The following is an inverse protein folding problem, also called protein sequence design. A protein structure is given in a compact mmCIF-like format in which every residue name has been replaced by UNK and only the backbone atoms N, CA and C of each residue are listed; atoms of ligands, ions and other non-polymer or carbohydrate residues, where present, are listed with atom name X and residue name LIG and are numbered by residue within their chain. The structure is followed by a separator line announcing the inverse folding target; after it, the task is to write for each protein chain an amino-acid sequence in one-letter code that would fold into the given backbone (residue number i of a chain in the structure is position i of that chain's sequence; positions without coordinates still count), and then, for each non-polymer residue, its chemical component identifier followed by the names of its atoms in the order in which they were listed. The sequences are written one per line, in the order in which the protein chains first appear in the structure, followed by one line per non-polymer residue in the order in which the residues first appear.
data_IF_492485994156
#
_entry.id   IF_492485994156
#
_cell.length_a   1.000
_cell.length_b   1.000
_cell.length_c   1.000
_cell.angle_alpha   90.00
_cell.angle_beta   90.00
_cell.angle_gamma   90.00
#
_symmetry.space_group_name_H-M   'P 1'
#
loop_
_entity.id
_entity.type
_entity.pdbx_description
1 polymer ?
#
# COMPACT_ATOMS: atom_id res chain seq x y z
N UNK A 1 20.85 2.57 -16.33
CA UNK A 1 19.47 1.28 -15.97
C UNK A 1 18.48 1.78 -16.54
N UNK A 2 17.95 1.10 -17.47
CA UNK A 2 16.93 1.54 -18.35
C UNK A 2 15.52 2.11 -17.20
N UNK A 3 14.91 2.88 -16.91
CA UNK A 3 13.56 3.07 -16.47
C UNK A 3 12.28 2.47 -17.33
N UNK A 4 11.57 1.94 -16.95
CA UNK A 4 10.19 1.43 -17.05
C UNK A 4 9.46 1.65 -16.43
N UNK A 5 8.34 2.86 -17.80
CA UNK A 5 7.66 3.11 -16.89
C UNK A 5 6.34 3.10 -17.33
N UNK A 6 5.28 2.24 -16.35
CA UNK A 6 4.09 1.99 -16.23
C UNK A 6 3.05 2.39 -17.00
N UNK A 7 2.13 2.56 -17.84
CA UNK A 7 1.63 3.47 -18.11
C UNK A 7 -0.16 3.27 -17.79
N UNK A 8 -1.24 3.74 -17.59
CA UNK A 8 -2.73 3.77 -17.13
C UNK A 8 -2.95 3.36 -18.07
N UNK A 9 -4.26 2.31 -17.92
CA UNK A 9 -4.58 1.73 -16.37
C UNK A 9 -3.59 0.66 -15.62
N UNK A 10 -3.16 0.93 -14.66
CA UNK A 10 -2.23 0.20 -13.82
C UNK A 10 -2.77 -0.98 -12.77
N UNK A 11 -3.02 -2.26 -13.69
CA UNK A 11 -3.55 -3.19 -13.00
C UNK A 11 -2.62 -3.99 -11.79
N UNK A 12 -3.23 -3.80 -10.36
CA UNK A 12 -2.37 -4.99 -9.66
C UNK A 12 -3.07 -6.38 -9.90
N UNK A 13 -3.52 -6.58 -10.46
CA UNK A 13 -4.11 -7.94 -10.68
C UNK A 13 -2.48 -8.54 -11.43
N UNK A 14 -2.21 -7.81 -11.86
CA UNK A 14 -0.57 -8.51 -13.25
C UNK A 14 0.53 -8.44 -11.87
N UNK A 15 0.29 -8.16 -10.87
CA UNK A 15 1.51 -8.28 -10.19
C UNK A 15 1.49 -9.06 -8.75
N UNK A 16 0.18 -9.14 -8.24
CA UNK A 16 -0.14 -9.81 -7.20
C UNK A 16 0.34 -11.23 -6.77
N UNK A 17 0.86 -12.21 -8.03
CA UNK A 17 1.98 -13.66 -7.81
C UNK A 17 3.18 -13.15 -7.37
N UNK A 18 3.97 -12.26 -7.42
CA UNK A 18 5.15 -11.74 -7.76
C UNK A 18 5.05 -11.68 -6.10
N UNK A 19 6.42 -11.93 -5.30
CA UNK A 19 7.13 -12.10 -3.67
C UNK A 19 7.56 -10.69 -3.80
N UNK A 20 8.26 -9.91 -4.92
CA UNK A 20 9.13 -8.73 -4.02
C UNK A 20 8.74 -7.83 -5.80
N UNK A 21 8.29 -6.33 -5.81
CA UNK A 21 8.28 -5.65 -6.98
C UNK A 21 9.20 -4.30 -6.57
N UNK A 22 9.44 -3.64 -7.52
CA UNK A 22 10.21 -2.27 -7.41
C UNK A 22 10.37 -1.87 -9.08
N UNK A 23 9.13 -1.16 -8.89
CA UNK A 23 8.54 -0.20 -10.65
C UNK A 23 8.14 1.40 -10.39
N UNK A 24 8.27 1.80 -11.50
CA UNK A 24 7.63 3.05 -11.86
C UNK A 24 6.47 3.46 -12.43
N UNK A 25 4.98 3.82 -11.50
CA UNK A 25 4.28 4.16 -12.64
C UNK A 25 4.16 5.70 -13.04
N UNK A 26 3.21 6.22 -14.17
CA UNK A 26 3.36 7.18 -14.32
C UNK A 26 2.22 8.09 -13.54
N UNK A 27 1.68 7.67 -13.04
CA UNK A 27 0.69 8.74 -12.49
C UNK A 27 0.32 7.43 -11.16
N UNK A 28 -0.42 7.79 -9.51
CA UNK A 28 -0.80 7.48 -8.74
C UNK A 28 -1.90 8.24 -8.02
N UNK A 29 -2.49 7.57 -7.75
CA UNK A 29 -4.39 7.92 -7.36
C UNK A 29 -4.59 7.59 -6.20
N UNK A 30 -5.71 7.95 -5.26
CA UNK A 30 -6.59 7.61 -3.98
C UNK A 30 -6.95 6.26 -4.41
N UNK A 31 -7.53 5.90 -5.61
CA UNK A 31 -8.51 4.54 -6.04
C UNK A 31 -7.12 3.53 -6.27
N UNK A 32 -6.07 3.93 -6.98
CA UNK A 32 -5.21 2.86 -7.12
C UNK A 32 -4.04 2.50 -5.94
N UNK A 33 -3.96 3.46 -4.47
CA UNK A 33 -3.33 3.52 -3.28
C UNK A 33 -4.49 2.30 -2.54
N UNK A 34 -6.18 2.54 -2.85
CA UNK A 34 -6.57 1.77 -2.16
C UNK A 34 -6.66 0.16 -2.37
N UNK A 35 -7.40 0.70 -4.14
CA UNK A 35 -7.44 -1.22 -4.44
C UNK A 35 -5.72 -1.94 -4.27
N UNK A 36 -5.12 -1.05 -4.44
CA UNK A 36 -3.19 -1.84 -4.07
C UNK A 36 -3.55 -2.49 -2.68
N UNK A 37 -3.70 -1.96 -1.87
CA UNK A 37 -3.84 -1.85 -0.18
C UNK A 37 -5.12 -2.85 -0.20
N UNK A 38 -6.06 -3.16 -0.69
CA UNK A 38 -6.49 -4.32 -0.71
C UNK A 38 -6.21 -5.60 -1.20
N UNK A 39 -5.75 -5.72 -2.36
CA UNK A 39 -4.92 -6.98 -2.97
C UNK A 39 -4.01 -7.51 -2.71
N UNK A 40 -3.12 -6.67 -1.97
CA UNK A 40 -1.79 -6.75 -1.04
C UNK A 40 -2.18 -7.26 -0.24
N UNK A 41 -3.14 -7.11 0.61
CA UNK A 41 -3.43 -7.58 2.20
C UNK A 41 -4.22 -8.89 2.04
N UNK A 42 -4.75 -9.36 0.57
CA UNK A 42 -5.20 -11.33 0.85
C UNK A 42 -3.78 -11.78 -0.40
N UNK A 43 -2.65 -11.26 -1.10
CA UNK A 43 -2.00 -11.58 -1.50
C UNK A 43 -1.20 -12.53 -0.90
N UNK A 44 -0.79 -14.36 -0.91
CA UNK A 44 -0.38 -14.95 -0.58
C UNK A 44 1.12 -14.99 -0.78
N UNK A 45 1.42 -14.62 -1.80
CA UNK A 45 2.94 -14.96 -2.39
C UNK A 45 3.51 -13.05 -1.81
N UNK A 46 3.04 -12.24 -1.86
CA UNK A 46 3.49 -10.93 -1.71
C UNK A 46 4.73 -10.74 0.07
N UNK A 47 5.78 -10.31 -0.65
CA UNK A 47 6.66 -9.98 0.56
C UNK A 47 7.11 -8.52 0.65
N UNK A 48 7.33 -7.86 -0.71
CA UNK A 48 7.45 -6.64 -0.61
C UNK A 48 7.56 -5.74 -2.11
N UNK A 49 6.31 -4.79 -1.72
CA UNK A 49 6.19 -3.64 -2.74
C UNK A 49 6.68 -2.61 -2.94
N UNK A 50 7.54 -2.24 -4.18
CA UNK A 50 7.70 -0.32 -3.96
C UNK A 50 7.51 0.19 -5.04
N UNK A 51 6.44 1.07 -4.88
CA UNK A 51 6.14 1.47 -6.29
C UNK A 51 6.34 3.33 -6.54
N UNK A 52 7.38 3.63 -6.85
CA UNK A 52 7.70 4.94 -7.20
C UNK A 52 6.46 5.47 -8.34
N UNK A 53 6.39 6.82 -8.36
CA UNK A 53 5.24 7.65 -9.34
C UNK A 53 6.05 8.80 -9.64
N UNK A 54 5.55 8.75 -11.16
CA UNK A 54 6.25 10.32 -11.77
C UNK A 54 5.13 11.26 -11.30
N UNK A 55 4.19 11.28 -10.98
CA UNK A 55 2.69 12.14 -11.18
C UNK A 55 1.87 11.55 -9.53
N UNK A 56 1.59 12.38 -8.90
CA UNK A 56 1.38 12.06 -7.61
C UNK A 56 -0.16 12.91 -7.60
N UNK A 57 -1.41 12.02 -7.54
CA UNK A 57 -2.87 12.63 -7.52
C UNK A 57 -3.40 12.33 -6.27
N UNK A 58 -2.69 11.71 -5.31
CA UNK A 58 -2.75 11.60 -3.48
C UNK A 58 -3.78 13.11 -2.83
N UNK A 59 -4.60 13.12 -2.23
CA UNK A 59 -4.94 14.10 -1.48
C UNK A 59 -6.13 13.52 -0.14
N UNK A 60 -6.56 14.26 0.80
CA UNK A 60 -6.63 14.32 2.01
C UNK A 60 -7.91 13.08 1.96
N UNK A 61 -8.26 12.54 0.85
CA UNK A 61 -9.56 11.53 0.58
C UNK A 61 -8.98 10.07 0.64
N UNK A 62 -7.52 10.02 0.84
CA UNK A 62 -7.58 8.70 1.23
C UNK A 62 -6.99 8.37 2.59
N UNK A 63 -7.54 9.72 3.48
CA UNK A 63 -7.41 8.86 4.46
C UNK A 63 -9.13 8.55 5.78
N UNK A 64 -9.88 8.88 4.45
CA UNK A 64 -11.48 8.07 4.45
C UNK A 64 -11.47 7.08 4.17
N UNK A 65 -10.56 6.69 3.28
CA UNK A 65 -10.73 5.56 2.06
C UNK A 65 -9.09 4.32 3.01
N UNK A 66 -8.12 4.77 3.67
CA UNK A 66 -7.37 3.84 4.42
C UNK A 66 -7.55 4.05 6.18
N UNK A 67 -8.09 4.83 6.44
CA UNK A 67 -8.05 5.55 7.85
C UNK A 67 -6.76 6.21 8.25
N UNK A 68 -7.09 7.00 9.76
CA UNK A 68 -6.07 7.93 9.65
C UNK A 68 -4.12 7.02 9.90
N UNK A 69 -3.34 7.34 9.44
CA UNK A 69 -2.04 6.89 9.62
C UNK A 69 -1.87 6.71 11.11
N UNK A 70 -1.08 5.50 11.74
CA UNK A 70 -0.23 5.62 12.77
C UNK A 70 0.56 6.95 12.83
N UNK A 71 0.90 7.27 12.12
CA UNK A 71 2.24 8.21 12.16
C UNK A 71 2.64 8.90 10.69
N UNK A 72 3.07 9.95 10.95
CA UNK A 72 3.46 11.25 9.67
C UNK A 72 4.21 11.80 10.39
N UNK A 73 5.52 11.35 9.78
CA UNK A 73 6.78 12.81 9.93
C UNK A 73 7.36 12.95 8.88
N UNK A 74 7.64 14.08 8.73
CA UNK A 74 8.75 14.69 7.38
C UNK A 74 8.18 14.05 6.27
N UNK A 75 6.70 14.08 5.73
CA UNK A 75 5.84 13.93 4.43
C UNK A 75 5.65 12.36 4.63
N UNK A 76 6.48 11.35 5.95
CA UNK A 76 5.96 9.94 5.71
C UNK A 76 5.00 9.61 6.46
N UNK A 77 3.84 8.97 5.82
CA UNK A 77 2.69 8.57 6.51
C UNK A 77 3.01 6.99 6.70
N UNK A 78 2.65 6.45 7.40
CA UNK A 78 2.70 4.71 8.13
C UNK A 78 1.31 4.57 8.75
N UNK A 79 0.49 3.19 7.99
CA UNK A 79 -0.15 2.44 8.35
C UNK A 79 -0.01 0.95 8.46
N UNK A 80 -0.56 0.51 9.42
CA UNK A 80 -0.65 -1.22 9.61
C UNK A 80 -1.57 -1.29 9.62
N UNK A 81 -2.22 -2.38 8.92
CA UNK A 81 -3.18 -3.67 8.60
C UNK A 81 -3.33 -4.67 9.10
N UNK A 82 -4.24 -5.11 9.41
CA UNK A 82 -3.62 -7.15 10.01
C UNK A 82 -4.33 -7.76 8.58
N UNK A 83 -3.59 -8.32 8.34
CA UNK A 83 -3.37 -9.51 7.65
C UNK A 83 -4.57 -10.49 7.78
N UNK A 84 -5.01 -11.15 7.19
CA UNK A 84 -6.16 -12.07 7.42
C UNK A 84 -5.61 -13.63 8.24
N UNK A 85 -4.10 -13.59 7.30
CA UNK A 85 -3.20 -15.07 7.46
C UNK A 85 -2.58 -14.99 8.87
N UNK A 86 -2.45 -16.16 9.76
CA UNK A 86 -1.64 -15.87 10.93
C UNK A 86 -0.40 -15.01 11.09
N UNK A 87 -0.84 -13.93 12.44
CA UNK A 87 -0.02 -13.17 12.63
C UNK A 87 0.99 -12.32 11.83
N UNK A 88 0.23 -11.92 10.86
CA UNK A 88 1.11 -11.10 9.58
C UNK A 88 0.31 -9.71 9.90
N UNK A 89 1.06 -8.79 9.45
CA UNK A 89 0.73 -7.51 9.04
C UNK A 89 1.24 -6.78 7.93
N UNK A 90 0.23 -6.13 7.13
CA UNK A 90 0.57 -4.96 6.34
C UNK A 90 1.20 -3.59 6.77
N UNK A 91 2.51 -3.87 6.45
CA UNK A 91 3.16 -2.27 7.02
C UNK A 91 2.84 -1.80 5.33
N UNK A 92 2.45 -0.63 5.32
CA UNK A 92 2.22 0.40 4.22
C UNK A 92 2.98 1.99 4.38
N UNK A 93 3.75 2.59 4.02
CA UNK A 93 4.91 3.96 4.05
C UNK A 93 4.61 4.77 2.76
N UNK A 94 3.95 5.33 2.49
CA UNK A 94 3.47 6.26 1.68
C UNK A 94 4.54 7.15 1.98
N UNK A 95 5.47 7.60 1.08
CA UNK A 95 6.19 9.03 0.84
C UNK A 95 5.59 9.77 -0.02
N UNK A 96 5.51 11.36 0.58
CA UNK A 96 4.66 11.85 0.04
C UNK A 96 5.10 12.51 -1.35
N UNK A 97 4.01 12.67 -2.54
CA UNK A 97 4.03 12.95 -4.13
C UNK A 97 5.64 11.97 -4.47
N UNK A 98 5.89 11.01 -3.87
CA UNK A 98 7.32 9.89 -4.64
C UNK A 98 6.74 8.72 -4.46
N UNK A 99 6.73 7.92 -3.81
CA UNK A 99 6.80 6.28 -3.63
C UNK A 99 5.75 5.78 -2.82
N UNK A 100 4.87 4.67 -2.62
CA UNK A 100 4.54 3.69 -1.69
C UNK A 100 5.31 3.06 -1.54
N UNK A 101 5.52 2.11 0.01
CA UNK A 101 6.09 0.73 0.09
C UNK A 101 5.18 0.19 0.76
N UNK A 102 5.07 -1.48 0.23
CA UNK A 102 3.85 -2.29 1.54
C UNK A 102 5.48 -3.28 1.56
N UNK A 103 4.83 -3.61 2.96
CA UNK A 103 5.70 -5.10 3.27
C UNK A 103 5.07 -5.58 4.39
N UNK A 104 5.18 -7.21 4.22
CA UNK A 104 4.19 -8.09 5.25
C UNK A 104 5.42 -8.23 6.46
N UNK A 105 5.21 -8.15 7.30
CA UNK A 105 5.91 -7.97 8.56
C UNK A 105 5.31 -8.38 9.89
N UNK A 106 5.56 -9.35 10.77
CA UNK A 106 5.46 -10.24 11.40
C UNK A 106 4.71 -8.99 12.71
N UNK A 107 3.25 -9.47 13.21
CA UNK A 107 2.78 -8.37 13.93
C UNK A 107 3.62 -8.15 15.32
N UNK A 108 4.41 -9.07 15.85
CA UNK A 108 5.70 -9.13 16.77
C UNK A 108 6.29 -7.86 16.84
N UNK A 109 6.55 -7.43 15.21
CA UNK A 109 7.81 -6.48 14.65
C UNK A 109 7.13 -4.85 14.65
N UNK A 110 5.61 -4.98 15.11
CA UNK A 110 4.52 -3.84 14.84
C UNK A 110 4.45 -3.13 16.35
N UNK A 111 3.98 -1.91 16.57
CA UNK A 111 3.30 -1.59 18.18
C UNK A 111 2.06 -2.09 17.94
N UNK A 112 1.67 -2.79 19.10
CA UNK A 112 0.40 -2.99 19.19
C UNK A 112 -0.83 -2.52 19.44
N UNK A 113 -0.62 -0.98 19.41
CA UNK A 113 -1.68 0.18 19.02
C UNK A 113 -1.95 0.88 17.64
N UNK A 114 -0.91 0.09 16.86
CA UNK A 114 -1.26 1.20 15.64
C UNK A 114 -1.50 -0.08 14.48
N UNK A 115 -1.87 -1.38 15.21
CA UNK A 115 -2.74 -2.04 13.45
C UNK A 115 -4.33 -1.89 13.72
N UNK A 116 -4.87 -1.96 12.55
CA UNK A 116 -5.82 -1.30 12.09
C UNK A 116 -6.59 -2.28 11.11
N UNK A 117 -7.92 -2.88 11.60
CA UNK A 117 -8.12 -3.43 10.57
C UNK A 117 -8.91 -2.78 9.50
N UNK A 118 -8.73 -3.96 8.27
CA UNK A 118 -8.68 -3.22 6.83
C UNK A 118 -10.73 -3.49 6.54
N UNK A 119 -11.80 -2.19 6.64
CA UNK A 119 -13.03 -2.81 6.98
C UNK A 119 -13.32 -2.29 5.55
N UNK A 120 -13.57 -3.22 4.97
CA UNK A 120 -14.13 -3.00 3.19
C UNK A 120 -15.34 -2.51 3.88
N UNK A 121 -15.94 -1.69 3.27
CA UNK A 121 -17.35 -0.93 3.16
C UNK A 121 -17.95 -2.01 2.19
N UNK A 122 -18.29 -3.05 2.70
CA UNK A 122 -19.31 -4.43 1.85
C UNK A 122 -20.50 -3.25 1.87
N UNK A 123 -20.74 -2.59 0.61
CA UNK A 123 -21.79 -2.11 -0.05
C UNK A 123 -22.70 -3.32 -0.30
N UNK A 124 -24.34 -3.47 0.59
CA UNK A 124 -24.88 -4.17 0.26
C UNK A 124 -25.87 -4.22 -1.39
#
# INVERSE_FOLDING_TARGET
MKKWIIENPFDVMKFIHFEKIDITVENWTNEAFFNWTEEILYSPSFIKYKISFENCSIDNDIYNLLGLPYRTVNGRSTWYFKMPEKNQVLHVIYYASKSVIFTRVDIEDVPEVAVMNFDVQLID
#
